data_IF_863777268419
#
_entry.id   IF_863777268419
#
_cell.length_a   1.000
_cell.length_b   1.000
_cell.length_c   1.000
_cell.angle_alpha   90.00
_cell.angle_beta   90.00
_cell.angle_gamma   90.00
#
_symmetry.space_group_name_H-M   'P 1'
#
loop_
_entity.id
_entity.type
_entity.pdbx_description
1 polymer ?
#
# COMPACT_ATOMS: atom_id res chain seq x y z
N UNK A 1 13.22 -19.82 -1.17
CA UNK A 1 12.99 -18.20 -1.49
C UNK A 1 13.67 -17.47 -0.41
N UNK A 2 14.70 -16.53 -1.50
CA UNK A 2 14.95 -15.17 -0.30
C UNK A 2 14.06 -14.94 0.30
N UNK A 3 15.05 -14.17 2.05
CA UNK A 3 14.13 -13.40 2.95
C UNK A 3 13.77 -12.03 2.42
N UNK A 4 12.89 -11.74 1.70
CA UNK A 4 12.66 -10.13 1.25
C UNK A 4 12.71 -9.57 2.50
N UNK A 5 13.70 -8.48 2.56
CA UNK A 5 13.59 -7.75 3.55
C UNK A 5 12.50 -6.31 3.06
N UNK A 6 11.98 -6.46 4.53
CA UNK A 6 10.80 -5.40 4.91
C UNK A 6 10.94 -4.10 4.81
N UNK A 7 11.97 -3.56 5.09
CA UNK A 7 12.58 -2.27 5.01
C UNK A 7 13.21 -2.18 3.57
N UNK A 8 13.63 -2.47 2.91
CA UNK A 8 13.76 -2.60 1.52
C UNK A 8 12.78 -2.66 0.40
N UNK A 9 11.63 -3.31 0.86
CA UNK A 9 10.23 -3.50 0.20
C UNK A 9 9.89 -2.14 0.53
N UNK A 10 9.37 -1.99 1.85
CA UNK A 10 8.83 -0.28 2.20
C UNK A 10 9.52 0.84 1.96
N UNK A 11 10.53 0.69 1.34
CA UNK A 11 11.48 1.93 1.02
C UNK A 11 10.97 2.40 -0.30
N UNK A 12 10.96 0.65 -1.21
CA UNK A 12 10.68 0.75 -2.58
C UNK A 12 9.24 1.00 -3.11
N UNK A 13 7.98 1.12 -2.19
CA UNK A 13 6.88 1.54 -1.93
C UNK A 13 6.98 3.01 -2.08
N UNK A 14 7.79 3.31 -1.09
CA UNK A 14 7.99 4.79 -0.73
C UNK A 14 7.89 5.81 -2.10
N UNK A 15 9.25 5.55 -2.82
CA UNK A 15 10.05 5.88 -4.08
C UNK A 15 8.64 5.81 -4.90
N UNK A 16 8.21 4.86 -5.25
CA UNK A 16 6.71 4.45 -6.63
C UNK A 16 5.77 5.76 -5.88
N UNK A 17 5.13 5.73 -4.59
CA UNK A 17 4.15 6.75 -4.12
C UNK A 17 4.75 7.93 -4.83
N UNK A 18 5.57 8.59 -4.21
CA UNK A 18 6.08 9.60 -4.49
C UNK A 18 6.65 9.90 -6.44
N UNK A 19 7.01 9.33 -7.01
CA UNK A 19 7.07 9.39 -8.29
C UNK A 19 5.85 8.94 -8.98
N UNK A 20 4.55 8.55 -8.53
CA UNK A 20 3.70 8.84 -9.07
C UNK A 20 2.29 9.48 -8.15
N UNK A 21 2.95 10.29 -7.42
CA UNK A 21 2.22 11.60 -6.64
C UNK A 21 1.14 10.89 -6.00
N UNK A 22 1.27 9.80 -5.87
CA UNK A 22 -0.08 9.24 -4.98
C UNK A 22 -0.08 9.60 -3.33
N UNK A 23 -1.16 10.28 -2.76
CA UNK A 23 -1.74 10.23 -1.40
C UNK A 23 -1.20 9.24 -0.84
N UNK A 24 -0.02 9.05 0.58
CA UNK A 24 -0.32 8.27 1.27
C UNK A 24 -0.15 8.97 2.78
N UNK A 25 -1.03 8.09 3.77
CA UNK A 25 -1.38 8.16 5.06
C UNK A 25 -0.47 6.99 5.61
N UNK A 26 0.50 7.95 6.44
CA UNK A 26 1.17 7.14 7.46
C UNK A 26 1.69 7.66 8.54
N UNK A 27 1.53 6.60 9.95
CA UNK A 27 1.69 7.60 11.35
C UNK A 27 3.06 8.20 11.55
N UNK A 28 3.91 7.91 10.50
CA UNK A 28 4.87 9.12 10.48
C UNK A 28 4.26 11.04 9.75
N UNK A 29 3.70 10.68 8.98
CA UNK A 29 2.64 11.79 8.25
C UNK A 29 2.14 12.16 9.43
N UNK A 30 1.16 11.55 10.09
CA UNK A 30 0.00 12.33 10.70
C UNK A 30 0.16 11.26 11.93
N UNK A 31 0.35 12.22 12.78
CA UNK A 31 1.51 12.05 14.17
C UNK A 31 0.10 11.63 15.05
N UNK A 32 -1.45 12.13 14.89
CA UNK A 32 -2.80 11.97 15.57
C UNK A 32 -3.89 11.05 14.70
N UNK A 33 -3.55 10.57 13.57
CA UNK A 33 -4.71 9.85 12.98
C UNK A 33 -4.90 8.43 12.99
N UNK A 34 -6.32 8.25 13.79
CA UNK A 34 -6.54 7.19 14.15
C UNK A 34 -7.48 6.15 12.88
N UNK A 35 -6.34 4.69 12.45
CA UNK A 35 -6.70 4.21 11.44
C UNK A 35 -7.43 3.11 12.06
N UNK A 36 -8.83 3.24 11.64
CA UNK A 36 -10.03 2.17 12.55
C UNK A 36 -10.12 1.19 11.73
N UNK A 37 -9.65 0.10 11.54
CA UNK A 37 -9.57 -0.94 10.75
C UNK A 37 -11.46 -1.44 10.70
N UNK A 38 -12.14 -1.77 9.73
CA UNK A 38 -13.44 -1.93 9.58
C UNK A 38 -13.31 -3.52 8.45
N UNK A 39 -14.32 -4.57 8.60
CA UNK A 39 -13.96 -5.47 7.59
C UNK A 39 -14.63 -5.31 6.29
N UNK A 40 -13.82 -5.30 5.25
CA UNK A 40 -14.57 -5.29 4.18
C UNK A 40 -14.82 -6.76 3.32
N UNK A 41 -15.65 -6.58 2.92
CA UNK A 41 -16.71 -7.76 1.82
C UNK A 41 -15.87 -8.42 0.93
N UNK A 42 -14.58 -7.60 0.61
CA UNK A 42 -14.09 -8.19 -0.51
C UNK A 42 -12.30 -7.51 -0.35
N UNK A 43 -10.92 -8.59 -0.28
CA UNK A 43 -9.83 -8.66 0.61
C UNK A 43 -9.31 -8.81 -0.84
N UNK A 44 -8.73 -7.82 -1.55
CA UNK A 44 -7.66 -8.38 -2.72
C UNK A 44 -5.91 -7.86 -2.32
N UNK A 45 -5.49 -9.36 -2.09
CA UNK A 45 -3.76 -9.27 -1.92
C UNK A 45 -3.03 -9.46 -2.86
N UNK A 46 -1.86 -8.11 -2.74
CA UNK A 46 -0.69 -8.31 -3.65
C UNK A 46 0.20 -8.61 -3.08
N UNK A 47 0.54 -9.67 -3.54
CA UNK A 47 2.09 -9.94 -2.76
C UNK A 47 3.04 -9.27 -3.20
N UNK A 48 3.83 -8.69 -2.87
CA UNK A 48 5.29 -8.34 -3.69
C UNK A 48 6.53 -9.38 -3.49
N UNK A 49 6.89 -9.87 -4.71
CA UNK A 49 8.31 -10.37 -4.98
C UNK A 49 9.23 -9.50 -5.55
N UNK A 50 10.24 -9.91 -4.72
CA UNK A 50 11.68 -8.88 -4.90
C UNK A 50 12.16 -9.08 -6.44
N UNK A 51 12.31 -7.65 -6.80
CA UNK A 51 12.67 -7.18 -8.01
C UNK A 51 11.20 -7.26 -9.14
N UNK A 52 10.04 -7.36 -8.67
CA UNK A 52 9.17 -6.89 -9.22
C UNK A 52 8.17 -5.82 -9.05
N UNK A 53 8.65 -4.61 -9.56
CA UNK A 53 8.09 -3.22 -9.53
C UNK A 53 6.51 -3.18 -10.25
N UNK A 54 6.01 -4.08 -11.17
CA UNK A 54 5.17 -4.29 -11.74
C UNK A 54 3.91 -4.27 -10.56
N UNK A 55 3.70 -4.98 -9.32
CA UNK A 55 2.71 -5.24 -8.59
C UNK A 55 2.89 -4.03 -7.85
N UNK A 56 3.61 -3.79 -7.52
CA UNK A 56 3.64 -2.59 -6.51
C UNK A 56 3.01 -1.01 -7.53
N UNK A 57 3.20 -0.81 -8.50
CA UNK A 57 2.94 -0.30 -9.15
C UNK A 57 1.18 -0.38 -9.59
N UNK A 58 1.22 -1.76 -10.23
CA UNK A 58 -0.29 -1.98 -10.72
C UNK A 58 -1.38 -1.69 -8.94
N UNK A 59 -0.52 -1.85 -7.79
CA UNK A 59 -1.75 -1.61 -6.78
C UNK A 59 -1.94 0.20 -6.77
N UNK A 60 -0.31 0.76 -6.96
CA UNK A 60 -0.70 2.90 -6.56
C UNK A 60 -1.17 2.87 -7.97
N UNK A 61 -1.19 2.38 -9.25
CA UNK A 61 -2.16 2.78 -10.06
C UNK A 61 -4.20 2.60 -9.93
N UNK A 62 -4.60 1.61 -8.83
CA UNK A 62 -5.64 1.68 -8.64
C UNK A 62 -5.69 2.57 -7.43
N UNK A 63 -5.27 3.29 -6.89
CA UNK A 63 -4.87 4.31 -5.58
C UNK A 63 -5.28 5.68 -6.67
N UNK A 64 -4.32 5.85 -8.20
CA UNK A 64 -4.90 6.68 -8.53
C UNK A 64 -6.23 6.73 -10.02
N UNK A 65 -5.98 5.32 -10.21
CA UNK A 65 -7.33 5.53 -10.78
C UNK A 65 -8.62 5.68 -10.37
N UNK A 66 -8.83 5.27 -8.65
CA UNK A 66 -9.82 5.60 -8.09
C UNK A 66 -9.94 7.20 -7.22
N UNK A 67 -9.02 7.88 -7.83
CA UNK A 67 -8.65 8.86 -6.70
C UNK A 67 -8.65 8.93 -5.18
N UNK A 68 -7.82 7.90 -4.79
CA UNK A 68 -7.84 7.71 -3.37
C UNK A 68 -6.46 7.62 -2.88
N UNK A 69 -6.66 7.34 -1.50
CA UNK A 69 -5.57 7.34 -0.79
C UNK A 69 -4.66 6.12 -0.42
N UNK A 70 -3.08 5.84 -0.05
CA UNK A 70 -3.07 4.55 0.02
C UNK A 70 -2.65 5.04 1.65
N UNK A 71 -2.73 3.74 2.37
CA UNK A 71 -2.79 3.99 3.90
C UNK A 71 -1.54 2.64 4.25
N UNK A 72 -0.52 3.31 4.70
CA UNK A 72 0.45 2.11 5.05
C UNK A 72 0.20 1.40 6.62
N UNK A 73 0.24 0.51 7.44
CA UNK A 73 0.03 -0.10 8.32
C UNK A 73 1.04 -1.06 8.22
N UNK A 74 1.95 -0.78 9.73
CA UNK A 74 2.96 -1.69 9.92
C UNK A 74 4.03 -2.11 8.56
N UNK A 75 4.00 -3.27 7.77
CA UNK A 75 5.06 -3.27 6.88
C UNK A 75 4.15 -3.66 5.90
N UNK A 76 2.32 -3.17 5.67
CA UNK A 76 1.36 -3.59 4.23
C UNK A 76 0.77 -1.91 4.25
N UNK A 77 0.25 -1.97 2.90
CA UNK A 77 -0.09 -0.88 2.49
C UNK A 77 -1.64 -1.11 1.70
N UNK A 78 -2.49 -0.23 2.04
CA UNK A 78 -3.81 -0.71 2.04
C UNK A 78 -4.43 0.74 0.93
N UNK A 79 -5.39 0.34 0.18
CA UNK A 79 -6.10 1.19 -0.50
C UNK A 79 -7.99 0.87 -0.08
N UNK A 80 -8.88 1.25 0.44
CA UNK A 80 -9.81 1.10 0.43
C UNK A 80 -10.80 1.78 -0.34
N UNK A 81 -11.95 1.31 -0.69
CA UNK A 81 -12.58 1.34 -1.83
C UNK A 81 -14.12 0.87 -1.58
N UNK A 82 -14.20 1.64 -0.79
CA UNK A 82 -16.30 1.44 -0.78
C UNK A 82 -15.99 -0.38 0.59
N UNK A 83 -16.68 -1.09 -0.47
CA UNK A 83 -16.54 -2.53 0.26
C UNK A 83 -15.26 -3.37 -0.35
N UNK A 84 -14.41 -3.18 -0.95
CA UNK A 84 -13.50 -3.91 -1.11
C UNK A 84 -11.75 -2.76 -0.34
N UNK A 85 -11.15 -3.71 -0.24
CA UNK A 85 -10.06 -3.82 0.15
C UNK A 85 -8.44 -3.88 -0.60
N UNK A 86 -7.95 -3.71 -1.03
CA UNK A 86 -6.81 -4.05 -1.72
C UNK A 86 -5.94 -3.93 -0.44
N UNK A 87 -5.11 -4.72 -0.60
CA UNK A 87 -3.69 -5.40 0.70
C UNK A 87 -2.41 -5.44 -0.25
N UNK A 88 -1.20 -4.76 -0.23
CA UNK A 88 0.09 -4.69 -0.71
C UNK A 88 0.85 -5.34 0.59
N UNK A 89 1.49 -6.46 0.36
CA UNK A 89 2.17 -7.31 1.49
C UNK A 89 3.12 -7.84 0.76
N UNK A 90 4.41 -8.78 1.70
CA UNK A 90 5.27 -9.51 1.54
C UNK A 90 4.87 -10.66 2.04
#
# INVERSE_FOLDING_TARGET
MPKIDKEAFIKRVYVLVNEMKVPLIDSKTYHNCNIIPKRATVHILFKYEEGEDSRVKGFLGLADYYHTVVIRMKNSFYIPIGSILFELTI
#
